data_IF_485027117015
#
_entry.id   IF_485027117015
#
_cell.length_a   1.000
_cell.length_b   1.000
_cell.length_c   1.000
_cell.angle_alpha   90.00
_cell.angle_beta   90.00
_cell.angle_gamma   90.00
#
_symmetry.space_group_name_H-M   'P 1'
#
loop_
_entity.id
_entity.type
_entity.pdbx_description
1 polymer ?
#
# COMPACT_ATOMS: atom_id res chain seq x y z
N UNK A 1 24.43 31.13 77.73
CA UNK A 1 23.55 32.06 77.46
C UNK A 1 23.03 31.16 76.02
N UNK A 2 21.72 30.71 75.76
CA UNK A 2 21.20 30.30 74.65
C UNK A 2 20.32 31.40 73.86
N UNK A 3 20.86 31.36 72.91
CA UNK A 3 19.72 32.15 71.91
C UNK A 3 19.38 31.15 70.57
N UNK A 4 17.93 30.84 70.65
CA UNK A 4 17.24 30.08 69.73
C UNK A 4 16.61 30.65 68.49
N UNK A 5 17.11 30.58 67.24
CA UNK A 5 16.62 31.53 66.33
C UNK A 5 15.48 30.12 65.45
N UNK A 6 14.65 30.26 65.68
CA UNK A 6 13.35 29.29 64.76
C UNK A 6 13.46 29.85 63.37
N UNK A 7 14.12 28.80 62.79
CA UNK A 7 13.85 29.15 60.54
C UNK A 7 12.34 28.27 60.99
N UNK A 8 11.41 29.33 59.81
CA UNK A 8 9.89 28.82 59.96
C UNK A 8 10.44 29.07 57.98
N UNK A 9 9.75 27.37 58.06
CA UNK A 9 9.25 27.08 56.81
C UNK A 9 8.11 27.11 55.97
N UNK A 10 8.25 28.47 54.76
CA UNK A 10 6.87 28.44 53.92
C UNK A 10 7.04 27.54 53.17
N UNK A 11 5.74 26.79 53.09
CA UNK A 11 5.30 25.32 52.23
C UNK A 11 4.58 26.75 51.35
N UNK A 12 5.05 26.64 49.61
CA UNK A 12 3.97 27.33 49.22
C UNK A 12 3.49 26.47 47.95
N UNK A 13 2.35 25.59 48.21
CA UNK A 13 1.07 25.05 47.82
C UNK A 13 0.71 26.10 46.52
N UNK A 14 1.47 25.62 45.57
CA UNK A 14 0.99 25.75 43.89
C UNK A 14 0.08 24.76 43.49
N UNK A 15 -1.14 25.70 43.76
CA UNK A 15 -2.45 25.14 42.79
C UNK A 15 -2.74 25.30 41.77
N UNK A 16 -2.29 24.10 40.68
CA UNK A 16 -2.53 23.92 39.55
C UNK A 16 -4.22 23.54 39.20
N UNK A 17 -4.99 25.11 39.10
CA UNK A 17 -5.88 25.06 38.67
C UNK A 17 -5.98 24.19 36.85
N UNK A 18 -6.19 23.05 36.52
CA UNK A 18 -6.38 22.34 35.22
C UNK A 18 -7.75 23.01 34.99
N UNK A 19 -7.60 23.81 34.02
CA UNK A 19 -8.92 23.80 33.26
C UNK A 19 -9.84 22.88 32.63
N UNK A 20 -10.73 22.11 33.04
CA UNK A 20 -11.43 21.34 32.82
C UNK A 20 -12.24 21.75 31.97
N UNK A 21 -12.03 21.95 30.54
CA UNK A 21 -13.11 21.93 29.85
C UNK A 21 -14.39 20.87 29.66
N UNK A 22 -15.80 20.86 30.13
CA UNK A 22 -16.30 19.96 29.85
C UNK A 22 -17.08 19.76 28.55
N UNK A 23 -16.56 19.01 27.59
CA UNK A 23 -17.46 19.22 25.86
C UNK A 23 -18.83 18.40 26.25
N UNK A 24 -19.43 19.17 26.18
CA UNK A 24 -21.31 18.72 26.51
C UNK A 24 -20.86 17.89 24.68
N UNK A 25 -20.46 17.01 23.94
CA UNK A 25 -20.84 16.80 22.47
C UNK A 25 -21.31 15.52 23.08
N UNK A 26 -22.32 14.92 22.25
CA UNK A 26 -22.97 13.85 22.23
C UNK A 26 -22.10 13.75 21.17
N UNK A 27 -21.37 12.45 20.65
CA UNK A 27 -20.79 11.42 19.87
C UNK A 27 -21.96 10.99 18.73
N UNK A 28 -22.17 12.36 18.13
CA UNK A 28 -22.95 11.55 16.67
C UNK A 28 -21.80 11.24 15.84
N UNK A 29 -22.43 9.39 15.55
CA UNK A 29 -21.59 8.52 14.29
C UNK A 29 -21.49 9.11 13.29
N UNK A 30 -20.72 9.87 12.61
CA UNK A 30 -20.65 10.41 11.38
C UNK A 30 -21.43 9.06 10.36
N UNK A 31 -21.90 9.24 9.79
CA UNK A 31 -22.56 8.38 9.09
C UNK A 31 -21.44 8.27 7.68
N UNK A 32 -20.59 7.45 7.63
CA UNK A 32 -19.53 7.94 6.55
C UNK A 32 -20.57 7.35 5.36
N UNK A 33 -20.76 8.49 4.40
CA UNK A 33 -21.41 8.36 3.31
C UNK A 33 -20.41 7.48 2.65
N UNK A 34 -20.80 6.33 1.37
CA UNK A 34 -20.02 5.60 0.47
C UNK A 34 -19.11 6.76 -0.17
N UNK A 35 -17.56 6.32 0.05
CA UNK A 35 -17.20 6.94 -1.29
C UNK A 35 -17.58 7.34 -2.43
N UNK A 36 -17.63 8.84 -2.73
CA UNK A 36 -18.34 8.96 -4.14
C UNK A 36 -17.89 8.46 -5.44
N UNK A 37 -17.48 7.19 -5.88
CA UNK A 37 -17.44 6.90 -7.32
C UNK A 37 -18.23 7.25 -8.08
N UNK A 38 -17.03 8.12 -9.12
CA UNK A 38 -18.04 8.58 -10.21
C UNK A 38 -18.38 7.66 -11.48
N UNK A 39 -19.62 7.62 -11.90
CA UNK A 39 -20.12 6.85 -13.01
C UNK A 39 -19.13 6.47 -13.63
N UNK A 40 -18.98 4.78 -14.12
CA UNK A 40 -18.27 4.58 -15.07
C UNK A 40 -16.88 4.24 -14.67
N UNK A 41 -16.24 4.50 -13.51
CA UNK A 41 -15.07 4.53 -13.06
C UNK A 41 -15.38 2.76 -12.18
N UNK A 42 -14.25 2.14 -11.98
CA UNK A 42 -14.07 0.64 -11.93
C UNK A 42 -13.83 1.18 -10.19
N UNK A 43 -15.08 0.64 -9.26
CA UNK A 43 -14.51 0.61 -7.95
C UNK A 43 -13.17 -0.87 -7.46
N UNK A 44 -12.22 -0.20 -6.76
CA UNK A 44 -11.21 -0.98 -6.87
C UNK A 44 -11.18 -1.81 -5.36
N UNK A 45 -12.27 -0.99 -4.62
CA UNK A 45 -12.52 -2.46 -3.26
C UNK A 45 -13.59 -3.62 -3.83
N UNK A 46 -14.37 -3.36 -4.69
CA UNK A 46 -14.81 -4.78 -5.00
C UNK A 46 -13.73 -5.76 -5.67
N UNK A 47 -12.75 -5.13 -6.31
CA UNK A 47 -12.20 -5.83 -7.72
C UNK A 47 -10.78 -6.61 -6.23
N UNK A 48 -10.33 -5.74 -5.35
CA UNK A 48 -9.14 -6.83 -4.35
C UNK A 48 -9.93 -7.46 -3.93
N UNK A 49 -8.97 -8.46 -3.02
CA UNK A 49 -9.44 -9.63 -2.19
C UNK A 49 -9.63 -9.30 -1.09
N UNK A 50 -10.18 -9.58 -0.02
CA UNK A 50 -10.50 -9.62 1.19
C UNK A 50 -9.76 -10.47 1.53
N UNK A 51 -9.44 -9.46 3.44
CA UNK A 51 -8.58 -10.99 4.52
C UNK A 51 -8.54 -11.90 4.06
N UNK A 52 -9.72 -13.11 3.78
CA UNK A 52 -10.40 -13.90 4.53
C UNK A 52 -10.22 -14.82 3.28
N UNK A 53 -10.39 -14.22 1.85
CA UNK A 53 -9.65 -14.56 0.71
C UNK A 53 -7.69 -14.78 0.37
N UNK A 54 -7.91 -13.94 1.07
CA UNK A 54 -6.06 -13.45 0.80
C UNK A 54 -5.40 -14.69 1.79
N UNK A 55 -6.41 -14.54 2.95
CA UNK A 55 -5.70 -15.88 4.20
C UNK A 55 -5.83 -17.44 3.66
N UNK A 56 -7.10 -17.72 2.67
CA UNK A 56 -7.54 -18.90 2.00
C UNK A 56 -6.34 -19.32 1.10
N UNK A 57 -6.19 -18.50 0.00
CA UNK A 57 -5.02 -18.50 -0.78
C UNK A 57 -4.02 -18.43 -0.18
N UNK A 58 -2.97 -18.37 0.70
CA UNK A 58 -1.73 -17.74 1.28
C UNK A 58 -1.80 -19.02 2.17
N UNK A 59 -2.78 -19.96 2.46
CA UNK A 59 -2.21 -20.63 3.85
C UNK A 59 -2.14 -20.42 5.08
N UNK A 60 -2.00 -18.83 4.80
CA UNK A 60 -1.78 -18.17 6.48
C UNK A 60 -2.67 -18.46 6.98
N UNK A 61 -3.74 -18.29 7.46
CA UNK A 61 -4.95 -18.83 8.35
C UNK A 61 -5.28 -17.37 8.80
N UNK A 62 -5.18 -17.26 10.71
CA UNK A 62 -5.14 -16.32 10.88
C UNK A 62 -4.16 -15.78 11.46
N UNK A 63 -2.65 -16.08 11.22
CA UNK A 63 -1.49 -15.05 10.97
C UNK A 63 -1.16 -14.16 9.73
N UNK A 64 -1.48 -14.67 8.86
CA UNK A 64 -1.81 -13.42 7.90
C UNK A 64 -2.77 -11.89 8.04
N UNK A 65 -1.99 -11.12 8.48
CA UNK A 65 -2.46 -10.27 9.00
C UNK A 65 -2.55 -9.10 8.22
N UNK A 66 -3.27 -7.65 7.86
CA UNK A 66 -3.07 -6.68 7.18
C UNK A 66 -1.58 -5.75 8.14
N UNK A 67 -1.33 -5.31 7.59
CA UNK A 67 -0.08 -3.92 7.88
C UNK A 67 -0.98 -2.70 7.78
N UNK A 68 -1.78 -2.14 9.23
CA UNK A 68 -2.45 -0.58 8.82
C UNK A 68 -1.71 0.52 8.39
N UNK A 69 -0.32 0.94 8.23
CA UNK A 69 0.52 1.35 7.72
C UNK A 69 0.69 1.15 6.54
N UNK A 70 -0.13 0.32 5.47
CA UNK A 70 0.58 0.28 4.54
C UNK A 70 -1.13 -0.91 3.91
N UNK A 71 -2.42 -0.30 4.51
CA UNK A 71 -3.74 0.00 3.51
C UNK A 71 -3.98 1.72 3.54
N UNK A 72 -4.04 1.58 2.10
CA UNK A 72 -4.49 3.08 1.61
C UNK A 72 -5.05 3.48 0.55
N UNK A 73 -5.83 4.80 0.28
CA UNK A 73 -6.73 4.88 -0.39
C UNK A 73 -6.16 5.94 -1.49
N UNK A 74 -5.04 5.98 -1.30
CA UNK A 74 -4.32 7.06 -2.51
C UNK A 74 -2.95 6.86 -2.58
N UNK A 75 -2.10 6.64 -3.82
CA UNK A 75 -0.75 6.48 -3.79
C UNK A 75 -0.09 7.14 -2.94
N UNK A 76 1.15 6.56 -1.92
CA UNK A 76 1.88 7.43 -1.38
C UNK A 76 3.66 6.76 -1.58
N UNK A 77 4.46 7.67 -1.84
CA UNK A 77 5.64 7.81 -1.97
C UNK A 77 6.62 7.84 -0.45
N UNK A 78 7.34 6.73 -0.81
CA UNK A 78 8.24 6.46 0.58
C UNK A 78 9.66 7.28 -0.09
N UNK A 79 9.23 9.13 -0.34
CA UNK A 79 10.59 9.60 -0.92
C UNK A 79 11.78 9.18 -0.21
N UNK A 80 12.27 9.15 0.94
CA UNK A 80 13.63 8.56 1.32
C UNK A 80 14.54 6.86 0.36
N UNK A 81 13.53 6.59 0.59
CA UNK A 81 13.65 5.28 0.30
C UNK A 81 13.48 5.36 -1.76
N UNK A 82 12.36 6.60 -1.98
CA UNK A 82 12.97 6.36 -3.52
C UNK A 82 13.82 6.95 -4.09
N UNK A 83 14.62 7.84 -3.31
CA UNK A 83 15.58 8.79 -3.59
C UNK A 83 17.15 7.87 -3.19
N UNK A 84 17.16 7.10 -2.27
CA UNK A 84 18.06 5.74 -2.05
C UNK A 84 18.54 4.60 -3.13
N UNK A 85 17.40 5.06 -4.56
CA UNK A 85 17.78 4.20 -5.33
C UNK A 85 18.26 4.69 -6.73
N UNK A 86 18.43 4.25 -7.86
CA UNK A 86 18.64 5.15 -9.00
C UNK A 86 17.09 5.86 -9.47
N UNK A 87 17.25 6.32 -10.43
CA UNK A 87 15.79 7.09 -10.82
C UNK A 87 14.77 6.03 -11.38
N UNK A 88 15.36 5.57 -12.63
CA UNK A 88 14.73 4.35 -13.16
C UNK A 88 13.99 2.90 -12.18
N UNK A 89 14.70 2.94 -10.97
CA UNK A 89 14.26 2.16 -9.82
C UNK A 89 13.27 2.64 -8.90
N UNK A 90 13.27 4.00 -8.74
CA UNK A 90 12.19 4.60 -7.78
C UNK A 90 10.77 4.05 -7.55
N UNK A 91 10.19 3.56 -8.90
CA UNK A 91 8.74 2.79 -8.46
C UNK A 91 8.41 1.61 -7.79
N UNK A 92 10.02 1.26 -7.19
CA UNK A 92 9.70 0.36 -5.95
C UNK A 92 9.46 1.31 -4.96
N UNK A 93 9.41 2.12 -4.48
CA UNK A 93 9.01 2.80 -3.20
C UNK A 93 8.13 4.32 -3.43
N UNK A 94 8.05 4.11 -4.50
CA UNK A 94 6.97 5.43 -5.19
C UNK A 94 5.50 5.05 -5.93
N UNK A 95 4.54 5.27 -5.04
CA UNK A 95 3.71 4.54 -6.16
C UNK A 95 2.75 5.01 -7.11
N UNK A 96 2.95 6.78 -6.78
CA UNK A 96 3.15 7.77 -8.40
C UNK A 96 3.76 7.61 -9.19
N UNK A 97 5.02 6.59 -9.15
CA UNK A 97 5.89 6.29 -10.20
C UNK A 97 5.37 4.69 -10.72
N UNK A 98 4.78 4.27 -10.31
CA UNK A 98 3.97 2.83 -10.09
C UNK A 98 2.51 3.36 -11.21
N UNK A 99 1.75 4.22 -10.72
CA UNK A 99 0.58 4.09 -11.15
C UNK A 99 0.11 5.41 -11.61
N UNK A 100 1.24 6.64 -11.65
CA UNK A 100 0.96 7.25 -12.56
C UNK A 100 0.27 8.20 -11.68
N UNK A 101 -0.13 9.77 -12.07
CA UNK A 101 -1.02 10.74 -11.29
C UNK A 101 -2.84 10.90 -11.60
N UNK A 102 -2.95 10.52 -13.01
CA UNK A 102 -4.21 10.26 -13.57
C UNK A 102 -5.15 8.93 -12.78
N UNK A 103 -4.75 8.89 -11.26
CA UNK A 103 -5.88 7.97 -10.74
C UNK A 103 -7.22 8.07 -10.43
N UNK A 104 -7.84 7.17 -10.79
CA UNK A 104 -9.14 7.87 -10.50
C UNK A 104 -9.89 7.42 -9.25
N UNK A 105 -9.18 5.96 -8.93
CA UNK A 105 -9.69 5.26 -7.58
C UNK A 105 -8.60 4.46 -7.11
N UNK A 106 -8.09 4.60 -6.21
CA UNK A 106 -7.03 3.83 -5.93
C UNK A 106 -7.10 2.96 -4.30
N UNK A 107 -6.51 1.64 -4.18
CA UNK A 107 -6.44 1.15 -2.58
C UNK A 107 -5.17 0.25 -2.85
N UNK A 108 -4.42 -0.05 -2.05
CA UNK A 108 -3.38 -0.64 -1.82
C UNK A 108 -3.41 -1.51 -0.12
N UNK A 109 -3.22 -2.41 -0.10
CA UNK A 109 -3.23 -3.59 1.32
C UNK A 109 -2.03 -4.39 0.88
N UNK A 110 -1.22 -4.35 2.11
CA UNK A 110 -0.08 -5.00 2.32
C UNK A 110 -0.70 -6.12 3.85
N UNK A 111 0.02 -7.79 3.66
CA UNK A 111 -0.41 -8.55 4.75
C UNK A 111 0.80 -9.06 4.89
N UNK A 112 0.92 -9.40 6.08
CA UNK A 112 2.34 -9.98 6.63
C UNK A 112 2.00 -11.46 7.24
N UNK A 113 2.87 -12.41 7.35
CA UNK A 113 2.69 -13.74 7.45
C UNK A 113 4.18 -13.77 8.43
N UNK A 114 3.79 -13.34 9.64
CA UNK A 114 5.23 -13.71 10.06
C UNK A 114 6.21 -15.24 10.92
N UNK A 115 5.10 -16.03 11.11
CA UNK A 115 5.77 -17.37 11.16
C UNK A 115 6.67 -17.73 9.76
N UNK A 116 5.77 -17.62 8.60
CA UNK A 116 6.70 -17.57 7.46
C UNK A 116 7.33 -16.99 6.72
N UNK A 117 7.89 -15.68 7.82
CA UNK A 117 8.57 -14.39 7.70
C UNK A 117 7.64 -13.94 5.36
N UNK A 118 6.70 -14.04 5.54
CA UNK A 118 6.01 -13.63 4.20
C UNK A 118 5.95 -12.90 4.36
N UNK A 119 5.03 -11.91 3.15
CA UNK A 119 4.80 -11.03 2.93
C UNK A 119 4.23 -10.67 1.43
N UNK A 120 2.84 -10.62 1.32
CA UNK A 120 2.22 -10.08 -0.08
C UNK A 120 1.32 -9.13 0.03
N UNK A 121 1.10 -7.97 -0.96
CA UNK A 121 0.35 -6.95 -1.16
C UNK A 121 -0.38 -7.22 -2.29
N UNK A 122 -1.27 -6.47 -2.66
CA UNK A 122 -1.99 -6.50 -3.65
C UNK A 122 -2.84 -4.95 -4.07
N UNK A 123 -2.61 -4.03 -5.18
CA UNK A 123 -2.71 -2.66 -5.63
C UNK A 123 -3.82 -2.88 -6.51
N UNK A 124 -4.44 -1.85 -6.54
CA UNK A 124 -5.46 -1.64 -7.80
C UNK A 124 -5.50 0.14 -8.19
N UNK A 125 -5.55 0.27 -9.02
CA UNK A 125 -5.97 1.91 -9.71
C UNK A 125 -6.88 1.45 -10.72
N UNK A 126 -7.38 2.80 -10.76
CA UNK A 126 -9.22 2.67 -12.05
C UNK A 126 -8.06 4.23 -12.43
N UNK A 127 -8.41 4.19 -13.43
CA UNK A 127 -8.64 4.96 -14.23
C UNK A 127 -9.65 5.45 -15.21
N UNK A 128 -9.49 7.02 -15.94
CA UNK A 128 -11.11 7.28 -16.86
C UNK A 128 -11.76 6.06 -17.55
N UNK A 129 -10.27 5.23 -18.45
CA UNK A 129 -11.23 4.70 -19.69
C UNK A 129 -9.51 3.79 -19.65
N UNK A 130 -9.45 2.86 -20.43
CA UNK A 130 -8.98 1.69 -20.72
C UNK A 130 -7.53 2.02 -21.43
N UNK A 131 -6.93 3.74 -22.45
CA UNK A 131 -6.45 3.49 -22.72
C UNK A 131 -5.54 4.43 -21.60
N UNK A 132 -5.78 5.15 -20.55
CA UNK A 132 -5.41 6.04 -19.75
C UNK A 132 -5.01 4.70 -18.53
N UNK A 133 -5.38 3.54 -18.68
CA UNK A 133 -4.72 2.30 -17.87
C UNK A 133 -3.58 1.97 -18.69
N UNK A 134 -3.75 1.66 -20.33
CA UNK A 134 -2.95 0.85 -20.77
C UNK A 134 -1.59 2.37 -20.87
N UNK A 135 -1.76 2.86 -21.07
CA UNK A 135 -0.79 4.25 -20.75
C UNK A 135 0.29 4.35 -20.03
N UNK A 136 -0.64 4.21 -18.70
CA UNK A 136 0.16 3.92 -17.40
C UNK A 136 0.92 2.38 -17.28
N UNK A 137 0.16 1.61 -17.39
CA UNK A 137 1.35 0.26 -17.77
C UNK A 137 2.33 0.28 -18.57
N UNK A 138 2.61 1.08 -19.27
CA UNK A 138 3.51 1.04 -20.93
C UNK A 138 4.66 1.61 -19.67
N UNK A 139 4.11 2.48 -19.97
CA UNK A 139 4.72 3.89 -18.48
C UNK A 139 5.98 2.59 -17.40
N UNK A 140 5.32 2.21 -16.51
CA UNK A 140 5.77 1.39 -15.88
C UNK A 140 6.42 0.66 -16.44
N UNK A 141 6.18 -0.02 -17.75
CA UNK A 141 7.08 -0.91 -17.79
C UNK A 141 8.15 -0.96 -18.78
N UNK A 142 8.02 0.76 -19.53
CA UNK A 142 9.18 1.32 -19.73
C UNK A 142 10.53 1.32 -18.32
N UNK A 143 9.74 2.08 -17.83
CA UNK A 143 10.54 2.37 -16.42
C UNK A 143 11.24 0.93 -15.68
N UNK A 144 10.49 -0.55 -15.36
CA UNK A 144 11.32 -1.19 -15.03
C UNK A 144 11.94 -2.26 -15.94
N UNK A 145 11.92 -2.13 -17.48
CA UNK A 145 13.32 -2.51 -17.61
C UNK A 145 14.13 -1.42 -17.88
N UNK A 146 14.18 0.11 -17.69
CA UNK A 146 15.26 0.95 -17.80
C UNK A 146 15.77 0.67 -16.23
N UNK A 147 15.39 0.00 -15.15
CA UNK A 147 16.02 0.08 -14.10
C UNK A 147 16.67 -1.41 -14.16
N UNK A 148 16.31 -2.30 -14.76
CA UNK A 148 16.54 -3.73 -14.88
C UNK A 148 17.85 -3.77 -15.66
N UNK A 149 18.23 -2.90 -16.22
CA UNK A 149 19.04 -2.71 -17.43
C UNK A 149 20.19 -1.67 -16.81
N UNK A 150 20.06 -1.37 -15.83
CA UNK A 150 20.69 -0.46 -14.80
C UNK A 150 21.79 -0.94 -14.07
N UNK A 151 22.65 -0.66 -13.13
CA UNK A 151 24.03 -0.75 -12.66
C UNK A 151 23.11 -1.95 -11.38
N UNK A 152 22.11 -1.76 -10.66
CA UNK A 152 21.38 -2.00 -9.94
C UNK A 152 20.27 -2.79 -10.02
N UNK A 153 20.10 -3.06 -11.32
CA UNK A 153 19.12 -3.68 -12.33
C UNK A 153 18.36 -5.20 -11.38
N UNK A 154 19.79 -5.69 -11.72
CA UNK A 154 19.56 -7.50 -11.36
C UNK A 154 19.67 -7.55 -9.62
N UNK A 155 19.61 -6.63 -8.94
CA UNK A 155 19.53 -6.67 -7.53
C UNK A 155 18.60 -6.24 -7.30
N UNK A 156 17.84 -5.39 -7.69
CA UNK A 156 16.56 -4.72 -7.32
C UNK A 156 14.95 -5.06 -7.92
N UNK A 157 14.85 -5.68 -9.35
CA UNK A 157 14.42 -6.09 -9.93
C UNK A 157 14.24 -7.74 -10.13
N UNK A 158 15.72 -8.48 -10.45
CA UNK A 158 16.11 -9.33 -11.40
C UNK A 158 15.64 -9.72 -12.59
N UNK A 159 15.05 -10.86 -12.85
CA UNK A 159 15.03 -10.99 -13.89
C UNK A 159 13.45 -10.40 -14.60
N UNK A 160 12.85 -10.11 -15.83
CA UNK A 160 12.00 -9.40 -16.00
C UNK A 160 10.90 -10.01 -17.18
N UNK A 161 10.32 -10.27 -17.42
CA UNK A 161 9.38 -10.70 -18.19
C UNK A 161 8.38 -9.68 -18.43
N UNK A 162 7.71 -9.84 -19.86
CA UNK A 162 6.42 -8.59 -20.25
C UNK A 162 5.83 -9.47 -21.13
N UNK A 163 4.61 -9.31 -21.04
CA UNK A 163 3.67 -9.31 -22.23
C UNK A 163 3.08 -8.49 -22.92
N UNK A 164 1.84 -8.45 -23.60
CA UNK A 164 1.13 -7.24 -23.54
C UNK A 164 -0.15 -6.69 -22.66
N UNK A 165 0.02 -7.20 -21.77
CA UNK A 165 -1.06 -6.71 -20.56
C UNK A 165 -0.41 -7.33 -19.21
N UNK A 166 0.64 -7.86 -19.17
CA UNK A 166 1.42 -8.01 -17.97
C UNK A 166 3.07 -8.13 -17.65
N UNK A 167 3.41 -7.58 -16.48
CA UNK A 167 5.20 -7.61 -16.64
C UNK A 167 5.19 -8.63 -15.22
N UNK A 168 6.34 -9.37 -14.98
CA UNK A 168 6.71 -10.00 -13.81
C UNK A 168 8.06 -9.67 -13.71
N UNK A 169 8.68 -8.86 -12.47
CA UNK A 169 10.20 -8.99 -12.14
C UNK A 169 10.12 -9.71 -10.77
N UNK A 170 11.25 -10.32 -10.98
CA UNK A 170 11.78 -11.36 -9.69
C UNK A 170 12.97 -11.63 -8.80
N UNK A 171 13.34 -10.13 -7.92
CA UNK A 171 14.26 -9.92 -7.40
C UNK A 171 14.50 -11.15 -6.07
N UNK A 172 15.13 -12.21 -6.31
CA UNK A 172 15.58 -13.86 -5.26
C UNK A 172 14.37 -13.80 -5.23
N UNK A 173 14.01 -14.24 -3.56
CA UNK A 173 12.91 -14.68 -3.12
C UNK A 173 11.61 -13.74 -2.89
N UNK A 174 11.33 -12.84 -3.73
CA UNK A 174 10.56 -11.64 -3.88
C UNK A 174 9.99 -11.57 -5.30
N UNK A 175 8.74 -10.88 -5.57
CA UNK A 175 8.58 -10.82 -6.98
C UNK A 175 6.97 -9.45 -6.81
N UNK A 176 7.28 -9.00 -8.22
CA UNK A 176 5.81 -7.96 -8.21
C UNK A 176 5.78 -8.12 -9.79
N UNK A 177 4.36 -8.32 -9.53
CA UNK A 177 3.68 -8.89 -11.05
C UNK A 177 2.51 -7.72 -10.95
N UNK A 178 2.39 -7.33 -12.40
CA UNK A 178 1.94 -6.34 -12.55
C UNK A 178 0.37 -6.82 -14.01
N UNK A 179 -0.82 -6.22 -14.01
CA UNK A 179 -1.88 -6.60 -15.20
C UNK A 179 -2.59 -5.15 -15.21
N UNK A 180 -2.59 -5.13 -16.69
CA UNK A 180 -3.59 -4.08 -16.84
C UNK A 180 -4.89 -5.08 -17.47
N UNK A 181 -5.84 -4.94 -17.05
CA UNK A 181 -7.47 -4.97 -17.79
C UNK A 181 -8.16 -3.98 -17.62
N UNK A 182 -8.57 -4.14 -19.11
CA UNK A 182 -9.59 -2.39 -19.29
C UNK A 182 -9.49 -1.05 -18.36
N UNK A 183 -9.92 -0.53 -17.88
CA UNK A 183 -9.47 0.32 -17.07
C UNK A 183 -8.39 0.40 -15.96
N UNK A 184 -8.26 -0.59 -15.16
CA UNK A 184 -8.03 -1.17 -14.42
C UNK A 184 -6.12 -1.93 -14.21
N UNK A 185 -4.76 -1.08 -13.79
CA UNK A 185 -3.68 -1.57 -13.51
C UNK A 185 -3.80 -2.18 -11.96
N UNK A 186 -3.50 -3.40 -11.81
CA UNK A 186 -3.10 -4.27 -10.55
C UNK A 186 -1.82 -4.17 -10.59
N UNK A 187 -1.51 -4.71 -9.11
CA UNK A 187 0.32 -5.08 -8.54
C UNK A 187 -0.39 -5.72 -7.34
N UNK A 188 0.55 -7.36 -7.65
CA UNK A 188 0.92 -8.10 -6.68
C UNK A 188 2.38 -8.21 -5.99
N UNK A 189 2.72 -7.40 -5.21
CA UNK A 189 3.76 -7.69 -4.51
C UNK A 189 4.38 -8.69 -3.70
N UNK A 190 5.19 -9.66 -3.72
CA UNK A 190 5.10 -10.91 -2.46
C UNK A 190 7.41 -10.84 -2.24
N UNK A 191 6.64 -11.72 -0.81
CA UNK A 191 7.86 -12.02 -0.42
C UNK A 191 7.98 -13.57 0.84
N UNK A 192 9.02 -14.46 0.20
CA UNK A 192 8.63 -15.66 0.56
C UNK A 192 7.18 -16.55 0.75
N UNK A 193 6.77 -16.53 -1.06
CA UNK A 193 5.69 -17.42 -1.14
C UNK A 193 6.13 -18.21 -2.26
N UNK A 194 5.71 -19.01 -2.88
CA UNK A 194 5.89 -20.02 -4.35
C UNK A 194 5.38 -19.06 -5.37
N UNK A 195 5.77 -18.76 -6.50
CA UNK A 195 5.14 -18.23 -7.34
C UNK A 195 3.65 -18.39 -8.06
N UNK A 196 2.79 -19.70 -7.08
CA UNK A 196 1.46 -20.07 -7.66
C UNK A 196 0.53 -19.06 -6.81
N UNK A 197 1.21 -18.60 -6.20
CA UNK A 197 0.69 -17.89 -4.61
C UNK A 197 -0.10 -16.03 -5.15
N UNK A 198 1.18 -15.47 -5.71
CA UNK A 198 0.66 -14.35 -6.33
C UNK A 198 -0.15 -14.60 -7.60
N UNK A 199 0.21 -15.56 -8.88
CA UNK A 199 -0.25 -15.92 -9.85
C UNK A 199 -1.96 -16.30 -9.36
N UNK A 200 -2.06 -16.99 -8.32
CA UNK A 200 -3.49 -17.17 -7.77
C UNK A 200 -4.30 -15.62 -7.37
N UNK A 201 -3.55 -15.02 -6.44
CA UNK A 201 -3.85 -13.35 -6.45
C UNK A 201 -4.15 -12.93 -7.31
N UNK A 202 -3.11 -12.30 -8.41
CA UNK A 202 -3.66 -11.85 -9.66
C UNK A 202 -4.61 -12.15 -10.43
N UNK A 203 -4.60 -13.38 -10.17
CA UNK A 203 -6.10 -14.29 -11.54
C UNK A 203 -7.19 -13.71 -10.63
N UNK A 204 -7.73 -13.85 -9.08
CA UNK A 204 -8.80 -13.72 -8.71
C UNK A 204 -9.22 -12.16 -8.54
N UNK A 205 -8.00 -11.46 -8.88
CA UNK A 205 -8.17 -10.04 -9.05
C UNK A 205 -8.75 -9.81 -10.00
N UNK A 206 -8.04 -9.92 -11.41
CA UNK A 206 -8.72 -9.56 -12.50
C UNK A 206 -9.64 -10.26 -13.00
N UNK A 207 -10.20 -11.45 -12.32
CA UNK A 207 -11.42 -12.14 -12.76
C UNK A 207 -12.68 -11.32 -12.35
N UNK A 208 -12.50 -10.86 -11.48
CA UNK A 208 -13.11 -9.37 -11.14
C UNK A 208 -13.56 -8.18 -11.55
N UNK A 209 -12.24 -7.85 -12.04
CA UNK A 209 -12.53 -6.73 -13.34
C UNK A 209 -13.26 -6.27 -14.18
N UNK A 210 -14.39 -6.03 -14.57
CA UNK A 210 -15.15 -5.87 -15.45
C UNK A 210 -14.90 -6.06 -16.64
N UNK A 211 -15.34 -6.85 -17.34
CA UNK A 211 -14.80 -6.97 -19.17
C UNK A 211 -15.00 -5.43 -19.62
N UNK A 212 -13.95 -5.17 -20.65
CA UNK A 212 -14.14 -4.11 -21.74
C UNK A 212 -14.70 -4.84 -23.09
#
# INVERSE_FOLDING_TARGET
MTVRAGLACCVAAAVLTGCTQWVDGSALRALSEPPYHPPGIVDVDEVLLTQAQMQAITGGGQHLTIIPTMDGKSPVDVEQLAESVPRDCRFLFAETETFGTDVEDFHKTSFQDPPRRALISQGAAAYLDDRAAREAFNTLSTTVHRCADGSMGSYLVGPVTTDTDSLHARPGRCGRDYRVKASVLVEVTFCGYPESVPEIVMANIVNKIPGG
#
